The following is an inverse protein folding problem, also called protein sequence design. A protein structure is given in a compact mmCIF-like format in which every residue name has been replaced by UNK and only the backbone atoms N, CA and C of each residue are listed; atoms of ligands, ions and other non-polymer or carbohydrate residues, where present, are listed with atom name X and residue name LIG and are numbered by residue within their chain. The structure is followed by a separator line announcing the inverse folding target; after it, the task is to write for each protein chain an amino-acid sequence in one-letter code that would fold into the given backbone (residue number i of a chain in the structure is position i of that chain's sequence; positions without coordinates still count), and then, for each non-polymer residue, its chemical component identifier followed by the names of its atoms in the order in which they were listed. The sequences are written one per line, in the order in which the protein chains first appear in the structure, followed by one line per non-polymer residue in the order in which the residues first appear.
data_IF_039168288268
#
_entry.id   IF_039168288268
#
_cell.length_a   1.000
_cell.length_b   1.000
_cell.length_c   1.000
_cell.angle_alpha   90.00
_cell.angle_beta   90.00
_cell.angle_gamma   90.00
#
_symmetry.space_group_name_H-M   'P 1'
#
loop_
_entity.id
_entity.type
_entity.pdbx_description
1 polymer ?
#
# COMPACT_ATOMS: atom_id res chain seq x y z
N UNK A 1 -5.65 -49.58 -37.82
CA UNK A 1 -5.12 -49.87 -36.97
C UNK A 1 -5.41 -49.55 -35.50
N UNK A 2 -6.51 -50.02 -34.90
CA UNK A 2 -6.71 -50.17 -33.74
C UNK A 2 -6.83 -51.57 -32.90
N UNK A 3 -6.12 -52.07 -32.28
CA UNK A 3 -5.78 -52.80 -31.27
C UNK A 3 -4.65 -53.45 -30.75
N UNK A 4 -4.32 -53.95 -29.47
CA UNK A 4 -3.07 -54.27 -28.48
C UNK A 4 -2.62 -53.03 -27.77
N UNK A 5 -3.10 -53.00 -26.54
CA UNK A 5 -2.35 -53.27 -25.38
C UNK A 5 -3.48 -52.68 -24.07
N UNK A 6 -4.32 -53.88 -24.00
CA UNK A 6 -5.32 -53.92 -22.83
C UNK A 6 -5.08 -55.90 -22.71
N UNK A 7 -4.12 -56.18 -21.97
CA UNK A 7 -3.95 -57.61 -21.08
C UNK A 7 -3.00 -57.26 -20.32
N UNK A 8 -3.21 -56.73 -19.35
CA UNK A 8 -2.68 -57.39 -18.08
C UNK A 8 -2.92 -56.07 -16.57
N UNK A 9 -3.65 -56.31 -15.97
CA UNK A 9 -3.88 -55.78 -14.79
C UNK A 9 -5.62 -56.41 -14.03
N UNK A 10 -5.27 -57.34 -14.07
CA UNK A 10 -6.72 -57.98 -12.86
C UNK A 10 -5.81 -58.80 -11.66
N UNK A 11 -5.85 -58.77 -10.86
CA UNK A 11 -5.87 -59.56 -9.72
C UNK A 11 -4.97 -58.86 -8.24
N UNK A 12 -6.17 -58.78 -7.28
CA UNK A 12 -6.38 -58.19 -5.83
C UNK A 12 -5.77 -57.07 -5.20
N UNK A 13 -6.69 -56.49 -4.98
CA UNK A 13 -7.70 -56.28 -3.35
C UNK A 13 -7.91 -54.99 -2.84
N UNK A 14 -9.37 -54.97 -2.23
CA UNK A 14 -10.13 -54.16 -1.96
C UNK A 14 -9.32 -52.84 -1.28
N UNK A 15 -9.27 -51.45 -1.68
CA UNK A 15 -9.52 -50.85 -0.83
C UNK A 15 -10.50 -49.78 -1.23
N UNK A 16 -11.53 -48.96 -0.91
CA UNK A 16 -12.72 -48.51 -1.08
C UNK A 16 -12.03 -46.76 -0.95
N UNK A 17 -12.46 -46.09 -1.68
CA UNK A 17 -12.10 -44.58 -2.47
C UNK A 17 -12.90 -44.43 -3.34
N UNK A 18 -13.98 -43.73 -3.38
CA UNK A 18 -14.91 -43.27 -4.46
C UNK A 18 -13.59 -41.65 -4.93
N UNK A 19 -13.16 -42.04 -5.71
CA UNK A 19 -12.51 -40.87 -6.73
C UNK A 19 -13.28 -40.85 -7.91
N UNK A 20 -14.23 -39.49 -8.09
CA UNK A 20 -14.65 -39.17 -9.37
C UNK A 20 -12.74 -38.49 -10.51
N UNK A 21 -12.67 -38.95 -11.05
CA UNK A 21 -11.93 -38.43 -12.14
C UNK A 21 -12.54 -37.14 -13.01
N UNK A 22 -12.39 -36.21 -12.98
CA UNK A 22 -12.61 -35.22 -13.30
C UNK A 22 -11.10 -34.65 -13.80
N UNK A 23 -11.16 -34.74 -15.10
CA UNK A 23 -9.93 -34.27 -16.69
C UNK A 23 -10.62 -33.09 -17.00
N UNK A 24 -9.96 -32.05 -16.36
CA UNK A 24 -10.09 -30.61 -17.13
C UNK A 24 -8.52 -30.03 -17.00
N UNK A 25 -8.50 -29.63 -18.73
CA UNK A 25 -7.29 -29.03 -18.61
C UNK A 25 -6.49 -27.70 -17.96
N UNK A 26 -5.22 -27.50 -18.19
CA UNK A 26 -4.10 -26.69 -17.54
C UNK A 26 -4.60 -25.36 -17.13
N UNK A 27 -5.12 -25.14 -15.69
CA UNK A 27 -5.02 -23.72 -15.14
C UNK A 27 -4.35 -23.87 -13.65
N UNK A 28 -3.33 -23.04 -14.11
CA UNK A 28 -2.43 -22.93 -12.96
C UNK A 28 -2.83 -22.26 -11.67
N UNK A 29 -3.08 -23.48 -10.69
CA UNK A 29 -3.74 -23.07 -9.48
C UNK A 29 -2.50 -22.55 -8.68
N UNK A 30 -2.32 -21.15 -8.19
CA UNK A 30 -1.70 -20.49 -6.89
C UNK A 30 -2.19 -20.72 -5.95
N UNK A 31 -1.58 -21.72 -4.65
CA UNK A 31 -2.04 -22.13 -3.59
C UNK A 31 -1.26 -20.87 -2.45
N UNK A 32 -2.02 -20.08 -2.02
CA UNK A 32 -1.01 -19.45 -1.10
C UNK A 32 -0.81 -19.94 0.24
N UNK A 33 -0.02 -20.58 0.62
CA UNK A 33 -0.25 -21.63 1.90
C UNK A 33 0.05 -20.28 2.82
N UNK A 34 -0.78 -19.93 3.70
CA UNK A 34 -0.46 -19.37 4.87
C UNK A 34 0.25 -19.84 5.80
N UNK A 35 1.80 -19.71 6.21
CA UNK A 35 2.41 -20.37 7.26
C UNK A 35 2.53 -19.76 8.59
N UNK A 36 2.03 -20.13 9.48
CA UNK A 36 2.35 -20.11 10.61
C UNK A 36 3.74 -20.37 10.95
N UNK A 37 4.30 -20.28 12.36
CA UNK A 37 5.30 -20.06 12.97
C UNK A 37 5.83 -21.30 13.20
N UNK A 38 6.94 -21.19 13.42
CA UNK A 38 7.95 -22.59 13.95
C UNK A 38 8.65 -23.69 12.71
N UNK A 39 10.40 -23.40 12.80
CA UNK A 39 11.18 -24.26 12.72
C UNK A 39 11.73 -24.28 11.78
N UNK A 40 13.26 -23.44 11.15
CA UNK A 40 13.97 -23.62 9.80
C UNK A 40 14.20 -25.07 9.70
N UNK A 41 14.04 -25.75 8.39
CA UNK A 41 14.55 -26.61 7.39
C UNK A 41 14.34 -25.91 5.79
N UNK A 42 15.50 -26.04 5.57
CA UNK A 42 15.74 -24.96 3.94
C UNK A 42 15.60 -26.67 3.21
N UNK A 43 14.55 -26.77 2.35
CA UNK A 43 14.09 -28.25 1.64
C UNK A 43 14.61 -27.75 0.45
N UNK A 44 15.41 -27.62 -0.11
CA UNK A 44 16.17 -27.92 -1.90
C UNK A 44 15.49 -28.78 -2.53
N UNK A 45 14.73 -28.73 -3.63
CA UNK A 45 14.30 -29.51 -4.32
C UNK A 45 14.84 -29.27 -5.57
N UNK A 46 15.84 -30.09 -6.38
CA UNK A 46 16.60 -30.00 -7.58
C UNK A 46 16.37 -31.18 -8.08
N UNK A 47 15.66 -30.83 -9.51
CA UNK A 47 15.36 -32.29 -10.35
C UNK A 47 16.39 -31.73 -11.52
N UNK A 48 17.28 -32.55 -11.72
CA UNK A 48 17.59 -32.52 -13.29
C UNK A 48 19.01 -32.78 -13.33
N UNK A 49 19.52 -33.84 -13.59
CA UNK A 49 21.06 -34.57 -14.09
C UNK A 49 21.70 -33.70 -14.40
N UNK A 50 22.84 -34.09 -13.53
CA UNK A 50 24.40 -34.37 -13.87
C UNK A 50 25.28 -34.82 -12.41
N UNK A 51 25.55 -36.13 -12.58
CA UNK A 51 26.19 -36.29 -10.99
C UNK A 51 27.70 -37.07 -11.36
N UNK A 52 28.74 -36.06 -11.45
CA UNK A 52 30.07 -36.47 -11.06
C UNK A 52 30.96 -35.84 -9.98
N UNK A 53 31.67 -36.74 -8.68
CA UNK A 53 32.44 -36.64 -7.95
C UNK A 53 32.46 -35.51 -7.41
N UNK A 54 32.85 -35.19 -6.07
CA UNK A 54 34.24 -35.10 -5.58
C UNK A 54 33.51 -35.11 -3.32
N UNK A 55 33.88 -36.31 -2.96
CA UNK A 55 34.26 -36.56 -1.67
C UNK A 55 35.84 -35.91 -0.68
N UNK A 56 35.79 -34.79 -0.08
CA UNK A 56 36.63 -34.84 1.13
C UNK A 56 36.15 -34.47 2.99
N UNK A 57 35.83 -35.00 3.70
CA UNK A 57 36.26 -35.28 4.84
C UNK A 57 36.04 -34.08 5.73
N UNK A 58 34.83 -34.65 6.94
CA UNK A 58 34.77 -33.66 8.22
C UNK A 58 35.75 -34.09 8.96
N UNK A 59 36.56 -33.71 9.45
CA UNK A 59 37.52 -33.79 10.75
C UNK A 59 37.37 -32.69 12.14
N UNK A 60 36.52 -32.99 13.04
CA UNK A 60 36.79 -32.48 14.19
C UNK A 60 37.64 -31.41 14.62
N UNK A 61 37.67 -30.16 15.66
CA UNK A 61 37.95 -29.85 16.69
C UNK A 61 37.22 -29.13 17.58
N UNK A 62 38.05 -29.49 18.83
CA UNK A 62 37.04 -28.55 19.87
C UNK A 62 37.83 -27.59 20.56
N UNK A 63 36.85 -27.11 21.66
CA UNK A 63 37.08 -26.42 22.08
C UNK A 63 38.17 -24.73 22.31
N UNK A 64 37.36 -23.40 22.61
CA UNK A 64 37.99 -23.07 23.78
C UNK A 64 37.33 -22.08 24.25
N UNK A 65 37.10 -22.07 25.66
CA UNK A 65 36.71 -21.07 26.86
C UNK A 65 37.84 -20.03 26.55
N UNK A 66 37.25 -18.77 26.63
CA UNK A 66 38.14 -17.53 27.80
C UNK A 66 37.54 -16.12 27.72
N UNK A 67 37.29 -15.74 28.89
CA UNK A 67 37.29 -14.44 29.20
C UNK A 67 37.47 -12.98 28.28
N UNK A 68 36.79 -11.95 28.89
CA UNK A 68 36.27 -10.81 28.31
C UNK A 68 35.16 -9.83 29.11
N UNK A 69 35.39 -9.40 30.17
CA UNK A 69 34.54 -8.60 31.02
C UNK A 69 34.87 -7.57 30.71
N UNK A 70 34.11 -7.00 30.37
CA UNK A 70 34.49 -4.90 29.95
C UNK A 70 33.12 -4.50 30.53
N UNK A 71 33.18 -3.55 31.19
CA UNK A 71 32.09 -3.16 31.92
C UNK A 71 31.91 -1.31 31.56
N UNK A 72 30.77 -1.92 30.56
CA UNK A 72 30.67 -0.40 29.70
C UNK A 72 29.56 0.50 31.16
N UNK A 73 30.31 1.71 31.42
CA UNK A 73 29.59 2.78 32.55
C UNK A 73 28.16 2.93 31.85
N UNK A 74 27.44 2.43 32.81
CA UNK A 74 26.44 2.82 32.64
C UNK A 74 25.54 4.52 32.58
N UNK A 75 25.92 5.32 31.80
CA UNK A 75 25.48 7.19 32.10
C UNK A 75 24.14 7.03 32.62
N UNK A 76 23.94 6.63 34.08
CA UNK A 76 22.62 7.80 34.70
C UNK A 76 22.45 8.90 34.49
N UNK A 77 21.38 9.22 33.44
CA UNK A 77 20.97 11.00 32.88
C UNK A 77 19.81 10.75 33.45
N UNK A 78 19.67 10.90 34.71
CA UNK A 78 18.30 11.37 35.71
C UNK A 78 18.14 13.48 36.07
N UNK A 79 17.46 13.33 35.84
CA UNK A 79 16.85 14.92 35.73
C UNK A 79 17.09 15.88 34.72
N UNK A 80 16.51 16.44 34.41
CA UNK A 80 15.69 17.63 34.28
C UNK A 80 14.34 17.98 32.95
N UNK A 81 13.31 17.63 33.52
CA UNK A 81 12.04 18.31 32.15
C UNK A 81 11.74 19.20 33.12
N UNK A 82 11.75 20.72 33.76
CA UNK A 82 11.42 21.91 33.20
C UNK A 82 10.34 22.48 32.03
N UNK A 83 9.58 22.35 32.96
CA UNK A 83 8.05 23.06 32.48
C UNK A 83 8.44 24.48 31.85
N UNK A 84 8.70 24.45 30.03
CA UNK A 84 8.55 25.80 29.63
C UNK A 84 7.79 25.75 28.43
N UNK A 85 6.42 25.70 28.64
CA UNK A 85 5.41 25.33 26.73
C UNK A 85 5.95 26.96 26.30
N UNK A 86 6.64 27.05 25.45
CA UNK A 86 6.78 27.67 24.79
C UNK A 86 5.34 27.67 23.58
N UNK A 87 4.43 27.99 23.03
CA UNK A 87 3.87 28.04 22.10
C UNK A 87 4.85 27.43 20.75
N UNK A 88 5.05 26.44 20.38
CA UNK A 88 5.97 26.04 19.07
C UNK A 88 4.73 25.09 18.87
N UNK A 89 4.81 25.46 17.45
CA UNK A 89 3.89 24.41 16.59
C UNK A 89 3.99 22.82 16.57
N UNK A 90 3.14 21.98 17.01
CA UNK A 90 3.65 20.28 17.68
C UNK A 90 3.95 19.74 16.47
N UNK A 91 5.10 19.43 16.27
CA UNK A 91 5.50 18.30 14.99
C UNK A 91 4.34 17.04 14.13
N UNK A 92 4.01 17.30 13.21
CA UNK A 92 3.21 16.16 12.88
C UNK A 92 3.63 15.46 11.51
N UNK A 93 4.34 14.30 11.11
CA UNK A 93 4.67 13.66 10.18
C UNK A 93 4.24 13.48 8.70
N UNK A 94 4.42 13.95 8.19
CA UNK A 94 3.57 13.00 6.75
C UNK A 94 4.83 11.88 6.30
N UNK A 95 4.12 10.97 6.22
CA UNK A 95 4.57 10.19 5.46
C UNK A 95 4.64 9.85 3.83
N UNK A 96 5.29 10.71 2.98
CA UNK A 96 5.11 10.46 1.62
C UNK A 96 6.51 10.72 0.72
N UNK A 97 6.47 9.74 -0.51
CA UNK A 97 7.55 10.44 -1.19
C UNK A 97 7.19 11.10 -2.20
N UNK A 98 5.93 11.42 -2.74
CA UNK A 98 5.64 12.10 -3.65
C UNK A 98 5.66 13.80 -3.54
N UNK A 99 6.25 14.78 -3.82
CA UNK A 99 7.13 15.98 -3.83
C UNK A 99 5.16 16.71 -4.09
N UNK A 100 4.68 16.17 -5.12
CA UNK A 100 3.38 17.32 -5.67
C UNK A 100 2.07 17.01 -4.44
N UNK A 101 1.94 15.87 -3.81
CA UNK A 101 1.67 15.37 -2.77
C UNK A 101 1.85 16.36 -1.43
N UNK A 102 2.82 16.43 -1.36
CA UNK A 102 3.56 17.33 -0.15
C UNK A 102 3.20 19.09 -0.47
N UNK A 103 3.19 19.12 -2.00
CA UNK A 103 3.12 20.51 -1.95
C UNK A 103 1.36 21.36 -2.25
N UNK A 104 0.86 20.03 -2.07
CA UNK A 104 -0.74 20.17 -2.43
C UNK A 104 -1.29 20.27 -0.90
N UNK A 105 -0.48 19.01 -0.31
CA UNK A 105 -1.13 19.03 1.28
C UNK A 105 -0.63 20.87 2.47
N UNK A 106 0.60 21.30 2.18
CA UNK A 106 1.47 21.97 2.60
C UNK A 106 0.31 23.52 2.19
N UNK A 107 0.23 23.69 0.98
CA UNK A 107 -0.78 24.85 0.46
C UNK A 107 -2.25 24.89 0.88
N UNK A 108 -2.62 23.27 1.17
CA UNK A 108 -4.20 23.85 2.11
C UNK A 108 -4.15 23.91 3.60
N UNK A 109 -2.65 23.42 4.06
CA UNK A 109 -2.89 23.70 5.84
C UNK A 109 -2.55 25.17 5.90
N UNK A 110 -1.44 25.19 4.84
CA UNK A 110 -0.83 26.89 4.82
C UNK A 110 -2.00 28.00 4.88
N UNK A 111 -2.82 27.41 4.47
CA UNK A 111 -4.47 28.83 4.10
C UNK A 111 -4.78 29.72 5.40
N UNK A 112 -4.37 28.46 6.35
CA UNK A 112 -5.33 29.23 7.86
C UNK A 112 -3.82 29.40 8.61
N UNK A 113 -3.64 30.46 9.09
CA UNK A 113 -2.51 31.00 10.17
C UNK A 113 -2.83 30.05 11.30
N UNK A 114 -3.13 29.13 11.94
CA UNK A 114 -3.41 29.19 13.25
C UNK A 114 -3.60 27.47 13.24
N UNK A 115 -3.17 26.54 12.37
CA UNK A 115 -2.47 25.45 11.99
C UNK A 115 -1.97 25.04 12.87
N UNK A 116 -2.21 24.32 14.28
CA UNK A 116 -1.25 24.11 15.55
C UNK A 116 -0.23 23.03 15.07
N UNK A 117 0.03 22.21 14.10
CA UNK A 117 1.38 21.48 13.75
C UNK A 117 2.12 22.18 12.49
N UNK A 118 3.66 21.76 12.37
CA UNK A 118 4.53 21.79 11.74
C UNK A 118 4.82 20.68 10.67
N UNK A 119 4.24 20.47 9.51
CA UNK A 119 4.35 19.83 9.00
C UNK A 119 6.25 19.34 8.06
N UNK A 120 6.68 18.08 8.92
CA UNK A 120 7.45 17.66 8.36
C UNK A 120 7.62 16.55 7.35
N UNK A 121 7.81 16.48 6.40
CA UNK A 121 7.87 15.48 5.13
C UNK A 121 9.18 13.95 5.18
N UNK A 122 8.70 12.85 5.79
CA UNK A 122 9.64 11.68 5.69
C UNK A 122 9.21 10.66 4.07
N UNK A 123 10.16 10.29 3.69
CA UNK A 123 10.12 9.22 3.22
C UNK A 123 10.24 8.01 4.15
N UNK A 124 9.27 7.32 4.22
CA UNK A 124 9.37 6.07 4.63
C UNK A 124 9.26 4.93 3.59
N UNK A 125 9.97 4.07 3.29
CA UNK A 125 9.52 2.75 2.98
C UNK A 125 8.28 2.15 3.36
N UNK A 126 7.19 1.77 3.14
CA UNK A 126 5.94 1.39 3.74
C UNK A 126 5.37 0.49 2.52
N UNK A 127 5.03 -0.21 2.81
CA UNK A 127 4.51 -1.72 2.23
C UNK A 127 3.24 -0.84 1.36
N UNK A 128 2.91 -1.34 -0.06
CA UNK A 128 1.69 -1.21 -0.63
C UNK A 128 1.13 -2.27 -0.59
N UNK A 129 0.10 -2.18 0.36
CA UNK A 129 -0.80 -3.22 0.61
C UNK A 129 -2.12 -3.03 0.17
N UNK A 130 -2.72 -4.41 0.06
CA UNK A 130 -3.90 -4.86 -0.73
C UNK A 130 -5.20 -4.96 0.12
N UNK A 131 -6.38 -4.59 -0.36
CA UNK A 131 -7.35 -4.48 0.43
C UNK A 131 -8.13 -3.41 -0.17
N UNK A 132 -9.27 -2.87 0.69
CA UNK A 132 -10.35 -1.75 0.71
C UNK A 132 -9.44 -0.50 1.15
N UNK A 133 -9.84 0.58 0.62
CA UNK A 133 -9.28 2.05 0.99
C UNK A 133 -8.95 2.47 2.16
N UNK A 134 -10.02 2.08 3.34
CA UNK A 134 -9.91 2.61 4.45
C UNK A 134 -8.98 1.19 4.95
N UNK A 135 -9.00 0.05 5.40
CA UNK A 135 -8.34 -1.06 5.90
C UNK A 135 -6.62 -0.42 5.24
N UNK A 136 -6.64 -0.26 4.11
CA UNK A 136 -5.22 -0.08 3.43
C UNK A 136 -4.97 1.16 3.93
N UNK A 137 -4.94 2.43 4.43
CA UNK A 137 -4.66 3.57 5.15
C UNK A 137 -4.41 3.48 6.78
N UNK A 138 -5.37 3.03 7.26
CA UNK A 138 -4.97 2.16 8.42
C UNK A 138 -4.02 1.63 8.76
N UNK A 139 -4.16 0.12 8.30
CA UNK A 139 -2.81 -0.24 8.27
C UNK A 139 -1.53 0.34 7.95
N UNK A 140 -1.34 1.22 6.77
CA UNK A 140 -0.15 1.64 6.47
C UNK A 140 -0.08 3.31 7.18
N UNK A 141 -1.18 3.58 8.15
CA UNK A 141 -0.86 4.33 9.12
C UNK A 141 -0.26 4.34 10.43
N UNK A 142 -0.96 2.63 11.01
CA UNK A 142 0.25 1.64 11.75
C UNK A 142 1.47 1.49 11.85
N UNK A 143 1.66 1.19 10.66
CA UNK A 143 3.08 1.06 9.91
C UNK A 143 4.07 1.80 10.28
N UNK A 144 3.46 3.25 9.88
CA UNK A 144 3.99 4.55 9.41
C UNK A 144 4.39 5.22 10.72
N UNK A 145 3.33 4.89 12.00
CA UNK A 145 3.54 4.96 13.07
C UNK A 145 4.49 4.47 13.97
N UNK A 146 4.79 3.17 13.84
CA UNK A 146 5.92 2.34 14.72
C UNK A 146 7.32 3.03 13.92
N UNK A 147 7.49 3.50 13.09
CA UNK A 147 8.66 3.84 12.24
C UNK A 147 8.59 5.59 12.54
N UNK A 148 7.67 6.19 13.23
CA UNK A 148 8.03 7.73 12.90
C UNK A 148 8.18 7.33 14.78
N UNK A 149 7.89 7.06 15.68
CA UNK A 149 7.20 7.21 16.64
C UNK A 149 6.66 7.95 17.49
N UNK A 150 5.50 8.52 16.64
CA UNK A 150 5.17 9.96 16.83
C UNK A 150 4.20 10.35 15.76
N UNK A 151 3.17 11.10 16.30
CA UNK A 151 2.35 12.16 15.57
C UNK A 151 2.64 11.63 13.82
N UNK A 152 1.68 11.07 13.46
CA UNK A 152 2.20 10.42 11.54
C UNK A 152 0.51 11.10 10.48
N UNK A 153 0.66 11.51 9.59
CA UNK A 153 0.10 11.14 8.77
C UNK A 153 0.47 10.39 7.40
N UNK A 154 -0.76 9.35 6.80
CA UNK A 154 -0.41 8.86 5.78
C UNK A 154 -1.31 9.63 4.99
N UNK A 155 -1.05 9.14 3.77
CA UNK A 155 -2.52 9.68 2.71
C UNK A 155 -1.80 8.31 1.35
N UNK A 156 -3.46 7.92 0.98
CA UNK A 156 -4.02 6.89 -0.12
C UNK A 156 -4.83 7.75 -0.89
N UNK A 157 -4.50 7.50 -2.41
CA UNK A 157 -5.31 8.16 -3.58
C UNK A 157 -6.12 7.04 -4.44
N UNK A 158 -7.34 6.25 -4.52
CA UNK A 158 -7.83 6.31 -5.40
C UNK A 158 -8.96 6.53 -6.65
N UNK A 159 -8.30 6.17 -7.88
CA UNK A 159 -9.21 6.62 -8.92
C UNK A 159 -10.29 5.33 -8.84
N UNK A 160 -11.68 5.56 -8.59
CA UNK A 160 -12.60 4.64 -8.94
C UNK A 160 -13.77 4.88 -10.15
N UNK A 161 -13.78 2.99 -10.94
CA UNK A 161 -14.56 3.59 -12.03
C UNK A 161 -16.10 2.62 -11.44
N UNK A 162 -17.42 3.48 -11.52
CA UNK A 162 -18.47 3.23 -11.27
C UNK A 162 -18.83 1.51 -11.89
N UNK A 163 -18.37 1.50 -13.08
CA UNK A 163 -18.80 0.52 -13.86
C UNK A 163 -18.06 -0.54 -14.03
N UNK A 164 -16.60 -0.43 -12.99
CA UNK A 164 -16.23 -1.87 -12.57
C UNK A 164 -16.43 -1.88 -11.12
N UNK A 165 -16.81 -1.25 -10.95
CA UNK A 165 -17.16 -1.65 -8.72
C UNK A 165 -16.39 -0.98 -8.34
N UNK A 166 -15.63 0.39 -8.36
CA UNK A 166 -14.37 0.83 -8.04
C UNK A 166 -13.54 0.71 -8.31
N UNK A 167 -13.14 -0.69 -8.88
CA UNK A 167 -11.69 -0.77 -9.21
C UNK A 167 -11.04 0.48 -10.44
N UNK A 168 -9.88 0.55 -10.70
CA UNK A 168 -9.12 -0.05 -10.08
C UNK A 168 -8.23 0.69 -8.81
N UNK A 169 -9.19 1.59 -8.06
CA UNK A 169 -9.38 1.60 -6.90
C UNK A 169 -8.22 2.31 -6.50
N UNK A 170 -7.65 1.60 -5.52
CA UNK A 170 -6.29 1.95 -4.54
C UNK A 170 -5.49 1.45 -5.27
N UNK A 171 -5.52 0.22 -6.15
CA UNK A 171 -4.62 0.32 -7.36
C UNK A 171 -3.96 0.97 -8.78
N UNK A 172 -4.73 2.17 -8.55
CA UNK A 172 -4.68 2.95 -9.93
C UNK A 172 -3.37 3.31 -9.70
N UNK A 173 -2.12 3.35 -9.19
CA UNK A 173 -0.73 3.59 -9.36
C UNK A 173 -0.18 2.63 -10.52
N UNK A 174 -0.61 1.61 -10.62
CA UNK A 174 0.08 -0.22 -10.98
C UNK A 174 -0.48 0.17 -12.58
N UNK A 175 -2.04 0.25 -12.66
CA UNK A 175 -2.69 0.86 -13.66
C UNK A 175 -2.53 1.82 -14.59
N UNK A 176 -2.25 2.84 -14.04
CA UNK A 176 -1.60 3.92 -14.47
C UNK A 176 -0.56 3.54 -15.73
N UNK A 177 0.68 3.18 -14.38
CA UNK A 177 1.76 2.58 -15.01
C UNK A 177 2.06 1.38 -16.30
N UNK A 178 0.70 0.94 -15.86
CA UNK A 178 1.47 -0.18 -16.79
C UNK A 178 0.23 -0.31 -17.96
N UNK A 179 -1.02 0.57 -18.31
CA UNK A 179 -2.16 1.22 -18.92
C UNK A 179 -1.51 2.38 -20.02
N UNK A 180 -1.31 3.21 -19.27
CA UNK A 180 -1.06 4.89 -19.95
C UNK A 180 -2.65 5.09 -19.34
N UNK A 181 -2.53 6.85 -19.85
CA UNK A 181 -3.90 7.08 -20.09
C UNK A 181 -5.21 6.19 -21.19
N UNK A 182 -4.49 6.46 -22.14
CA UNK A 182 -5.36 5.51 -23.34
C UNK A 182 -5.58 4.53 -22.44
N UNK A 183 -4.94 3.47 -22.40
CA UNK A 183 -5.52 1.80 -21.91
C UNK A 183 -6.27 2.17 -20.61
N UNK A 184 -6.38 3.47 -19.49
CA UNK A 184 -7.31 3.83 -18.61
C UNK A 184 -8.32 3.95 -19.11
N UNK A 185 -8.57 4.53 -20.01
CA UNK A 185 -10.02 4.98 -21.14
C UNK A 185 -10.83 3.36 -21.75
N UNK A 186 -9.61 2.60 -22.24
CA UNK A 186 -10.09 1.58 -23.00
C UNK A 186 -10.74 0.68 -21.87
N UNK A 187 -10.15 0.56 -20.56
CA UNK A 187 -10.93 -0.40 -19.65
C UNK A 187 -12.33 -0.11 -19.67
N UNK A 188 -13.14 1.25 -19.83
CA UNK A 188 -14.12 1.78 -19.59
C UNK A 188 -15.13 1.59 -20.76
N UNK A 189 -14.26 1.87 -21.84
CA UNK A 189 -14.83 1.88 -23.04
C UNK A 189 -16.12 0.95 -23.86
N UNK A 190 -16.44 -0.24 -23.27
CA UNK A 190 -17.26 -1.36 -23.50
C UNK A 190 -19.05 -0.94 -22.57
N UNK A 191 -18.38 -0.30 -21.32
CA UNK A 191 -19.59 0.27 -20.68
C UNK A 191 -20.04 1.56 -20.65
N UNK A 192 -21.69 1.58 -20.84
CA UNK A 192 -22.28 2.99 -21.24
C UNK A 192 -22.06 3.57 -19.71
N UNK A 193 -21.77 3.24 -18.66
CA UNK A 193 -21.71 4.23 -17.55
C UNK A 193 -19.89 4.40 -17.66
N UNK A 194 -19.36 5.24 -17.14
CA UNK A 194 -18.40 6.37 -17.52
C UNK A 194 -18.17 7.22 -16.16
N UNK A 195 -18.93 6.55 -15.26
CA UNK A 195 -18.53 7.62 -13.92
C UNK A 195 -17.94 7.11 -13.21
N UNK A 196 -17.18 7.91 -12.68
CA UNK A 196 -16.57 7.47 -11.26
C UNK A 196 -16.16 8.66 -10.60
N UNK A 197 -15.11 8.02 -9.11
CA UNK A 197 -14.75 9.20 -8.28
C UNK A 197 -13.35 8.93 -8.09
N UNK A 198 -12.83 10.05 -7.46
CA UNK A 198 -11.74 10.29 -6.64
C UNK A 198 -11.98 9.67 -5.52
N UNK A 199 -11.02 9.28 -4.98
CA UNK A 199 -10.79 9.23 -3.54
C UNK A 199 -9.37 9.24 -2.61
N UNK A 200 -9.46 10.34 -1.72
CA UNK A 200 -8.24 10.47 -0.78
C UNK A 200 -8.81 9.93 0.59
N UNK A 201 -7.97 9.31 1.02
CA UNK A 201 -7.93 8.83 2.16
C UNK A 201 -6.54 9.36 3.12
N UNK A 202 -6.75 10.47 4.20
CA UNK A 202 -5.63 10.54 5.24
C UNK A 202 -5.95 9.46 6.39
N UNK A 203 -4.86 8.65 6.80
CA UNK A 203 -4.88 8.12 8.10
C UNK A 203 -3.95 8.88 9.08
N UNK A 204 -4.52 9.18 10.16
CA UNK A 204 -3.46 10.06 11.16
C UNK A 204 -3.21 9.17 12.30
N UNK A 205 -2.26 8.88 13.31
CA UNK A 205 -2.11 8.64 14.45
C UNK A 205 -1.15 9.61 15.64
N UNK A 206 -1.86 9.63 16.87
CA UNK A 206 -0.81 10.01 17.76
C UNK A 206 1.01 9.56 17.90
N UNK A 207 0.24 8.12 17.47
CA UNK A 207 2.20 7.80 17.49
C UNK A 207 1.40 5.77 17.71
N UNK A 208 2.79 5.01 18.41
CA UNK A 208 2.66 3.64 18.28
C UNK A 208 1.81 3.22 19.28
N UNK A 209 0.58 2.25 18.50
CA UNK A 209 -0.28 1.89 19.45
C UNK A 209 -1.70 2.68 19.53
N UNK A 210 -1.66 3.68 19.14
CA UNK A 210 -2.68 4.78 18.90
C UNK A 210 -3.56 3.88 17.35
N UNK A 211 -4.65 4.21 17.78
CA UNK A 211 -5.89 3.64 16.22
C UNK A 211 -5.82 4.51 15.49
N UNK A 212 -5.40 4.11 14.18
CA UNK A 212 -5.72 5.08 13.49
C UNK A 212 -6.62 5.74 13.06
N UNK A 213 -6.64 6.90 13.13
CA UNK A 213 -8.00 7.83 12.57
C UNK A 213 -8.09 8.35 11.15
N UNK A 214 -8.88 7.76 10.45
CA UNK A 214 -9.40 7.99 9.12
C UNK A 214 -10.39 9.47 8.50
N UNK A 215 -9.38 10.01 7.53
CA UNK A 215 -10.22 11.34 6.83
C UNK A 215 -10.56 11.00 5.28
N UNK A 216 -11.62 11.10 4.88
CA UNK A 216 -11.97 11.24 3.45
C UNK A 216 -12.42 12.15 2.57
N UNK A 217 -12.14 12.59 1.34
CA UNK A 217 -12.63 13.24 0.55
C UNK A 217 -12.71 12.93 -0.85
N UNK A 218 -13.90 12.76 -1.25
CA UNK A 218 -14.67 12.23 -2.32
C UNK A 218 -15.02 13.41 -3.76
N UNK A 219 -14.34 13.04 -5.04
CA UNK A 219 -14.84 14.32 -5.95
C UNK A 219 -15.69 13.06 -7.17
N UNK A 220 -16.56 12.95 -7.14
CA UNK A 220 -17.15 12.72 -8.26
C UNK A 220 -17.39 13.28 -9.86
N UNK A 221 -17.30 12.76 -10.79
CA UNK A 221 -16.69 12.66 -12.06
C UNK A 221 -17.17 11.68 -12.77
N UNK A 222 -16.36 12.18 -14.50
CA UNK A 222 -16.55 11.32 -15.24
C UNK A 222 -15.36 10.67 -16.19
N UNK A 223 -15.13 9.58 -16.67
CA UNK A 223 -13.77 9.12 -17.26
C UNK A 223 -14.04 9.40 -18.86
N UNK A 224 -12.43 10.64 -19.03
CA UNK A 224 -13.29 11.26 -20.26
C UNK A 224 -11.48 10.57 -21.29
N UNK A 225 -11.68 11.15 -22.11
CA UNK A 225 -10.27 10.99 -23.07
C UNK A 225 -9.25 12.07 -22.37
N UNK A 226 -8.20 11.91 -22.21
CA UNK A 226 -6.93 12.61 -22.05
C UNK A 226 -7.16 13.72 -22.27
N UNK A 227 -6.84 14.82 -21.67
CA UNK A 227 -6.88 16.69 -21.94
C UNK A 227 -5.88 17.01 -20.87
N UNK A 228 -5.26 18.25 -21.85
CA UNK A 228 -4.42 19.12 -20.66
C UNK A 228 -2.57 18.26 -20.80
N UNK A 229 -2.24 18.98 -19.43
CA UNK A 229 -0.59 18.29 -19.31
C UNK A 229 -0.75 17.06 -18.77
N UNK A 230 0.29 15.84 -19.03
CA UNK A 230 0.43 14.56 -18.66
C UNK A 230 1.45 15.07 -16.85
N UNK A 231 1.68 15.59 -16.42
CA UNK A 231 2.93 16.59 -15.67
C UNK A 231 2.09 15.35 -13.94
N UNK A 232 0.67 15.28 -14.25
CA UNK A 232 0.55 14.50 -12.65
C UNK A 232 -0.54 13.62 -12.83
N UNK A 233 -0.30 12.68 -12.91
CA UNK A 233 -1.19 11.15 -12.41
C UNK A 233 -2.13 11.01 -13.94
N UNK A 234 -3.13 10.38 -12.96
CA UNK A 234 -4.49 10.27 -13.84
C UNK A 234 -5.27 11.61 -14.29
N UNK A 235 -5.24 12.95 -13.54
CA UNK A 235 -5.58 13.81 -14.34
C UNK A 235 -6.07 14.19 -15.14
N UNK A 236 -5.52 14.13 -16.22
CA UNK A 236 -6.02 13.68 -17.74
C UNK A 236 -6.97 13.55 -17.84
N UNK A 237 -7.63 12.25 -17.29
CA UNK A 237 -8.51 11.33 -17.72
C UNK A 237 -10.09 11.42 -17.17
N UNK A 238 -9.89 12.43 -15.71
CA UNK A 238 -11.07 12.48 -15.14
C UNK A 238 -11.17 14.13 -14.87
N UNK A 239 -12.26 13.93 -15.33
CA UNK A 239 -13.40 15.69 -15.33
C UNK A 239 -14.39 15.51 -13.95
N UNK A 240 -14.18 16.47 -13.35
CA UNK A 240 -14.79 16.71 -11.84
C UNK A 240 -16.40 17.05 -12.60
N UNK A 241 -17.68 16.27 -11.75
CA UNK A 241 -18.54 17.19 -11.84
C UNK A 241 -19.27 18.09 -11.82
N UNK A 242 -19.74 18.76 -12.60
CA UNK A 242 -19.88 20.57 -13.06
C UNK A 242 -18.82 21.34 -13.24
N UNK A 243 -18.09 20.53 -13.85
CA UNK A 243 -16.92 21.14 -15.12
C UNK A 243 -17.23 21.01 -16.30
N UNK A 244 -16.40 21.34 -17.63
CA UNK A 244 -15.78 21.30 -18.57
C UNK A 244 -14.44 20.43 -18.75
N UNK A 245 -13.83 20.52 -17.82
CA UNK A 245 -12.27 20.67 -17.90
C UNK A 245 -11.61 19.33 -17.25
N UNK A 246 -10.83 18.38 -17.73
CA UNK A 246 -10.02 17.75 -16.66
C UNK A 246 -9.51 18.26 -15.54
N UNK A 247 -9.10 17.34 -14.57
CA UNK A 247 -8.19 18.14 -13.66
C UNK A 247 -6.88 18.57 -13.95
N UNK A 248 -6.20 18.06 -14.88
CA UNK A 248 -4.87 18.69 -15.83
C UNK A 248 -5.44 19.50 -16.26
N UNK A 249 -6.41 20.25 -16.55
CA UNK A 249 -7.00 21.46 -17.69
C UNK A 249 -7.18 22.58 -16.59
N UNK A 250 -7.32 21.76 -15.52
CA UNK A 250 -8.13 23.20 -14.48
C UNK A 250 -6.41 23.82 -14.20
N UNK A 251 -7.10 25.31 -13.46
CA UNK A 251 -5.54 25.71 -12.95
C UNK A 251 -5.67 25.53 -11.27
N UNK A 252 -4.07 25.14 -10.30
CA UNK A 252 -4.29 24.73 -9.55
C UNK A 252 -4.80 25.15 -8.40
N UNK A 253 -5.58 26.74 -8.22
CA UNK A 253 -5.99 27.02 -7.17
C UNK A 253 -8.02 26.58 -7.23
N UNK A 254 -8.75 26.41 -8.23
CA UNK A 254 -9.33 26.10 -8.75
C UNK A 254 -9.62 24.38 -8.37
N UNK A 255 -8.94 23.32 -8.77
CA UNK A 255 -8.61 21.93 -8.69
C UNK A 255 -8.51 22.01 -7.07
N UNK A 256 -7.89 22.63 -6.10
CA UNK A 256 -7.71 22.39 -5.10
C UNK A 256 -8.82 23.17 -3.83
N UNK A 257 -9.74 23.94 -4.38
CA UNK A 257 -10.86 24.00 -3.79
C UNK A 257 -12.08 22.84 -3.98
N UNK A 258 -11.64 22.03 -5.37
CA UNK A 258 -13.12 21.26 -5.47
C UNK A 258 -12.22 19.89 -5.24
N UNK A 259 -10.90 19.47 -4.79
CA UNK A 259 -10.29 18.25 -4.71
C UNK A 259 -10.77 17.41 -3.82
N UNK A 260 -10.92 15.84 -4.46
CA UNK A 260 -10.68 15.04 -3.20
C UNK A 260 -10.03 15.25 -1.95
N UNK A 261 -8.44 15.34 -2.21
CA UNK A 261 -7.56 15.92 -1.24
C UNK A 261 -7.91 16.60 -0.82
N UNK A 262 -8.63 17.90 -0.86
CA UNK A 262 -8.95 19.27 -0.29
C UNK A 262 -9.53 18.59 0.71
N UNK A 263 -10.70 17.75 0.54
CA UNK A 263 -12.23 18.03 1.03
C UNK A 263 -11.39 16.82 2.70
N UNK A 264 -10.83 16.11 2.14
CA UNK A 264 -9.76 14.94 3.07
C UNK A 264 -8.57 15.62 4.06
N UNK A 265 -8.05 16.86 3.99
CA UNK A 265 -7.13 17.80 4.72
C UNK A 265 -8.22 18.69 5.19
N UNK A 266 -9.32 19.31 4.83
CA UNK A 266 -10.02 19.71 5.55
C UNK A 266 -10.41 19.25 6.38
N UNK A 267 -11.15 17.77 6.44
CA UNK A 267 -11.56 16.97 7.26
C UNK A 267 -10.53 16.86 8.56
N UNK A 268 -9.47 16.10 8.12
CA UNK A 268 -8.21 15.88 8.92
C UNK A 268 -7.93 17.42 9.76
N UNK A 269 -8.20 18.53 9.20
CA UNK A 269 -7.55 19.95 9.76
C UNK A 269 -8.51 19.99 11.03
N UNK A 270 -9.71 20.06 10.67
CA UNK A 270 -10.98 20.41 11.64
C UNK A 270 -10.98 19.13 12.79
N UNK A 271 -10.24 18.49 12.91
CA UNK A 271 -10.49 17.17 13.81
C UNK A 271 -9.04 17.40 14.45
N UNK A 272 -7.70 17.85 13.59
CA UNK A 272 -6.71 18.37 15.03
C UNK A 272 -6.76 19.50 15.31
N UNK A 273 -7.55 20.74 14.30
CA UNK A 273 -7.96 22.01 15.54
C UNK A 273 -8.72 21.85 16.76
N UNK A 274 -9.72 20.83 16.75
CA UNK A 274 -10.97 20.79 17.64
C UNK A 274 -10.56 19.84 18.67
N UNK A 275 -8.96 19.59 18.67
CA UNK A 275 -8.29 18.68 19.84
C UNK A 275 -7.57 19.21 20.76
N UNK A 276 -7.18 20.67 20.46
CA UNK A 276 -6.60 22.17 21.24
C UNK A 276 -7.61 22.32 22.33
#
# INVERSE_FOLDING_TARGET
ALHSFIHSFNRRRHCSLRTRIVCLPPVALVFCLQRSREEHRLLAFVWGSELRWMLRRVTSLRRCCAYGNVGARRRDVRKMATSGEGMGKKRLVFCTGNQNKLKEVRQILAAESDFPYEIEALSVDLPELQGEPDDIAAEKCRLAAKEVGGPVIVEDTCLCFNALKGLPGPYIKWFLKKLGHEGLNKLVEPYEDKTGYALCTFGFSSGPGSEPKIFKGMTDGTIVPARGPNDFGWDPIFEPTGYDKTYAELDKDTKNKISHRYKAVEALRQYLAAKE
#
